data_IF_079956070630
#
_entry.id   IF_079956070630
#
_cell.length_a   1.000
_cell.length_b   1.000
_cell.length_c   1.000
_cell.angle_alpha   90.00
_cell.angle_beta   90.00
_cell.angle_gamma   90.00
#
_symmetry.space_group_name_H-M   'P 1'
#
loop_
_entity.id
_entity.type
_entity.pdbx_description
1 polymer ?
#
# COMPACT_ATOMS: atom_id res chain seq x y z
N UNK A 1 -5.37 26.09 4.68
CA UNK A 1 -7.20 25.72 4.61
C UNK A 1 -8.05 25.70 3.42
N UNK A 2 -7.30 25.98 2.26
CA UNK A 2 -7.87 26.16 0.44
C UNK A 2 -7.61 24.50 0.01
N UNK A 3 -6.99 23.85 0.52
CA UNK A 3 -6.56 22.26 -0.42
C UNK A 3 -7.78 21.87 -0.34
N UNK A 4 -8.56 21.66 0.52
CA UNK A 4 -9.48 20.43 0.98
C UNK A 4 -10.83 21.12 0.01
N UNK A 5 -11.21 22.42 0.24
CA UNK A 5 -12.01 23.34 -0.45
C UNK A 5 -12.45 23.05 -1.86
N UNK A 6 -11.40 22.69 -2.45
CA UNK A 6 -11.22 23.12 -3.96
C UNK A 6 -11.48 21.61 -4.54
N UNK A 7 -11.57 20.29 -4.26
CA UNK A 7 -11.97 18.67 -4.53
C UNK A 7 -12.51 18.69 -3.37
N UNK A 8 -13.63 17.29 -4.02
CA UNK A 8 -14.81 16.85 -3.20
C UNK A 8 -14.57 16.07 -2.78
N UNK A 9 -12.98 15.32 -2.69
CA UNK A 9 -12.06 14.19 -2.50
C UNK A 9 -11.09 14.38 -1.96
N UNK A 10 -11.40 13.72 -0.75
CA UNK A 10 -9.58 13.36 0.18
C UNK A 10 -8.95 12.31 -0.95
N UNK A 11 -7.89 13.08 -1.26
CA UNK A 11 -6.48 12.25 -1.82
C UNK A 11 -6.30 10.61 -1.64
N UNK A 12 -6.14 10.53 -0.36
CA UNK A 12 -5.47 9.23 -0.07
C UNK A 12 -6.79 8.52 0.56
N UNK A 13 -6.03 6.79 0.92
CA UNK A 13 -7.24 6.09 1.46
C UNK A 13 -6.15 4.90 2.33
N UNK A 14 -6.38 5.52 3.75
CA UNK A 14 -5.56 4.62 4.52
C UNK A 14 -6.18 3.11 4.94
N UNK A 15 -5.63 2.14 5.33
CA UNK A 15 -6.15 0.98 5.64
C UNK A 15 -5.23 0.05 6.79
N UNK A 16 -5.31 -0.69 7.64
CA UNK A 16 -5.18 -1.59 8.24
C UNK A 16 -5.73 -3.13 7.68
N UNK A 17 -5.51 -3.74 7.32
CA UNK A 17 -5.77 -5.00 6.89
C UNK A 17 -4.96 -6.22 7.33
N UNK A 18 -5.88 -6.82 8.07
CA UNK A 18 -5.38 -8.03 8.79
C UNK A 18 -6.12 -9.12 7.92
N UNK A 19 -5.33 -9.97 7.16
CA UNK A 19 -5.67 -10.92 6.27
C UNK A 19 -5.40 -12.09 6.57
N UNK A 20 -6.53 -12.73 7.45
CA UNK A 20 -7.25 -14.33 7.66
C UNK A 20 -6.61 -15.13 6.73
N UNK A 21 -6.78 -14.60 5.34
CA UNK A 21 -6.93 -15.91 4.23
C UNK A 21 -6.69 -15.19 3.05
N UNK A 22 -6.14 -15.82 2.07
CA UNK A 22 -4.88 -14.86 0.72
C UNK A 22 -6.19 -14.25 0.14
N UNK A 23 -5.59 -13.25 -0.32
CA UNK A 23 -6.98 -12.02 -0.84
C UNK A 23 -6.29 -12.57 -2.30
N UNK A 24 -7.42 -11.99 -3.41
CA UNK A 24 -7.69 -12.46 -4.28
C UNK A 24 -6.39 -11.82 -4.99
N UNK A 25 -6.11 -12.50 -5.83
CA UNK A 25 -5.12 -11.74 -6.60
C UNK A 25 -5.69 -10.72 -7.94
N UNK A 26 -4.91 -9.48 -7.93
CA UNK A 26 -5.25 -8.44 -8.75
C UNK A 26 -4.21 -7.61 -9.09
N UNK A 27 -4.37 -6.48 -9.65
CA UNK A 27 -3.90 -5.42 -10.46
C UNK A 27 -4.84 -4.07 -10.55
N UNK A 28 -4.13 -2.96 -10.25
CA UNK A 28 -5.11 -1.68 -10.50
C UNK A 28 -4.41 -0.95 -11.47
N UNK A 29 -5.12 -0.24 -12.29
CA UNK A 29 -4.55 0.47 -13.32
C UNK A 29 -4.37 1.74 -13.36
N UNK A 30 -3.61 2.62 -14.11
CA UNK A 30 -3.23 4.14 -13.62
C UNK A 30 -4.39 4.75 -13.81
N UNK A 31 -4.33 6.32 -13.88
CA UNK A 31 -5.23 7.22 -13.99
C UNK A 31 -5.52 7.37 -15.44
N UNK A 32 -4.47 7.04 -16.35
CA UNK A 32 -4.94 7.65 -18.05
C UNK A 32 -5.79 6.16 -18.38
N UNK A 33 -5.44 5.19 -17.39
CA UNK A 33 -6.85 3.76 -18.12
C UNK A 33 -7.90 3.96 -17.56
N UNK A 34 -7.75 4.37 -16.28
CA UNK A 34 -9.23 4.23 -15.16
C UNK A 34 -10.08 5.60 -15.66
N UNK A 35 -9.52 6.82 -16.33
CA UNK A 35 -10.00 8.08 -16.89
C UNK A 35 -11.27 7.57 -17.73
N UNK A 36 -10.17 6.48 -18.91
CA UNK A 36 -11.30 6.09 -19.89
C UNK A 36 -12.16 4.78 -20.04
N UNK A 37 -11.71 3.66 -19.12
CA UNK A 37 -12.48 2.60 -18.96
C UNK A 37 -13.22 2.64 -17.82
N UNK A 38 -13.36 3.29 -16.56
CA UNK A 38 -14.12 3.32 -15.47
C UNK A 38 -14.44 4.84 -15.32
N UNK A 39 -14.86 5.47 -16.09
CA UNK A 39 -15.91 6.47 -16.04
C UNK A 39 -15.55 7.89 -15.19
N UNK A 40 -13.88 7.99 -15.39
CA UNK A 40 -13.24 8.97 -15.03
C UNK A 40 -12.61 8.69 -13.61
N UNK A 41 -12.73 7.75 -12.89
CA UNK A 41 -12.30 7.00 -11.65
C UNK A 41 -10.79 7.67 -11.63
N UNK A 42 -9.97 7.48 -10.85
CA UNK A 42 -8.96 7.64 -10.54
C UNK A 42 -7.85 6.12 -10.82
N UNK A 43 -6.77 6.03 -10.85
CA UNK A 43 -5.87 4.75 -11.24
C UNK A 43 -5.79 4.56 -9.46
N UNK A 44 -4.96 3.15 -9.04
CA UNK A 44 -4.58 2.89 -7.98
C UNK A 44 -3.17 2.98 -7.82
N UNK A 45 -2.29 3.59 -7.13
CA UNK A 45 -0.86 3.55 -6.65
C UNK A 45 -1.14 3.05 -5.44
N UNK A 46 -0.54 2.38 -4.74
CA UNK A 46 -0.37 2.34 -3.41
C UNK A 46 1.20 1.47 -2.49
N UNK A 47 1.01 1.70 -1.71
CA UNK A 47 2.17 0.87 -0.48
C UNK A 47 1.64 0.54 0.36
N UNK A 48 2.38 -0.90 0.98
CA UNK A 48 2.26 -1.65 2.05
C UNK A 48 3.29 -1.43 3.07
N UNK A 49 3.39 -1.65 4.38
CA UNK A 49 4.44 -1.36 5.36
C UNK A 49 4.04 -2.93 6.34
N UNK A 50 4.39 -3.61 6.54
CA UNK A 50 4.31 -4.71 6.81
C UNK A 50 4.21 -4.44 8.46
N UNK A 51 3.30 -4.42 9.00
CA UNK A 51 3.19 -4.48 10.59
C UNK A 51 3.03 -5.78 11.40
N UNK A 52 2.80 -6.94 11.21
CA UNK A 52 2.95 -8.25 11.38
C UNK A 52 2.72 -9.23 10.18
N UNK A 53 3.50 -10.18 10.85
CA UNK A 53 2.94 -11.73 9.70
C UNK A 53 3.71 -12.76 10.70
N UNK A 54 3.13 -13.75 10.19
CA UNK A 54 3.34 -15.46 10.16
C UNK A 54 4.85 -15.55 9.70
N UNK A 55 5.44 -16.52 10.71
CA UNK A 55 6.76 -17.46 10.36
C UNK A 55 6.52 -17.63 8.94
N UNK A 56 8.11 -17.42 7.83
CA UNK A 56 8.02 -17.75 6.53
C UNK A 56 6.51 -17.34 5.85
N UNK A 57 6.15 -15.91 5.98
CA UNK A 57 5.23 -15.20 4.96
C UNK A 57 5.63 -14.95 3.92
N UNK A 58 5.15 -15.00 2.88
CA UNK A 58 5.04 -14.49 1.37
C UNK A 58 3.81 -13.92 1.25
N UNK A 59 4.17 -13.04 0.06
CA UNK A 59 3.02 -12.28 -0.83
C UNK A 59 3.45 -12.41 -2.04
N UNK A 60 2.03 -12.05 -2.35
CA UNK A 60 1.99 -12.08 -4.05
C UNK A 60 2.69 -10.98 -4.86
N UNK A 61 3.97 -10.69 -5.66
CA UNK A 61 4.04 -9.32 -6.22
C UNK A 61 5.19 -9.55 -7.70
N UNK A 62 4.13 -9.19 -8.88
CA UNK A 62 4.33 -9.73 -9.74
C UNK A 62 4.27 -10.73 -10.46
N UNK A 63 4.90 -11.16 -11.46
CA UNK A 63 4.86 -12.56 -12.14
C UNK A 63 5.54 -12.99 -13.15
N UNK A 64 6.12 -13.97 -13.51
CA UNK A 64 6.59 -14.72 -14.43
C UNK A 64 6.79 -14.52 -15.67
N UNK A 65 5.98 -14.05 -16.66
CA UNK A 65 5.52 -13.96 -17.93
C UNK A 65 6.72 -12.79 -18.32
N UNK A 66 7.25 -13.43 -19.34
CA UNK A 66 8.21 -12.29 -19.66
C UNK A 66 7.87 -11.62 -21.04
N UNK A 67 6.54 -11.94 -21.88
CA UNK A 67 5.83 -11.08 -22.89
C UNK A 67 4.24 -10.96 -22.51
N UNK A 68 3.55 -10.06 -23.42
CA UNK A 68 1.84 -10.23 -23.43
C UNK A 68 1.42 -11.42 -23.71
N UNK A 69 1.99 -12.09 -24.91
CA UNK A 69 1.34 -13.26 -25.33
C UNK A 69 1.09 -14.20 -24.19
N UNK A 70 2.69 -14.55 -23.79
CA UNK A 70 2.97 -15.07 -22.87
C UNK A 70 2.21 -15.15 -21.50
N UNK A 71 1.99 -13.70 -20.51
CA UNK A 71 1.33 -13.47 -20.14
C UNK A 71 -0.60 -13.92 -20.36
N UNK A 72 -0.96 -13.76 -21.19
CA UNK A 72 -2.18 -14.30 -21.75
C UNK A 72 -2.80 -15.08 -21.85
N UNK A 73 -1.87 -16.08 -22.70
CA UNK A 73 -1.48 -18.03 -22.22
C UNK A 73 -1.85 -18.61 -20.94
N UNK A 74 -0.64 -18.10 -20.06
CA UNK A 74 -0.81 -18.36 -18.92
C UNK A 74 -1.96 -18.18 -18.04
N UNK A 75 -2.39 -16.64 -17.81
CA UNK A 75 -4.00 -16.53 -17.49
C UNK A 75 -5.07 -17.21 -18.05
N UNK A 76 -5.29 -17.63 -19.49
CA UNK A 76 -6.40 -18.14 -20.23
C UNK A 76 -6.41 -19.81 -19.97
N UNK A 77 -5.11 -20.13 -19.55
CA UNK A 77 -4.93 -21.78 -19.51
C UNK A 77 -4.70 -22.12 -17.96
N UNK A 78 -4.78 -21.01 -17.24
CA UNK A 78 -5.16 -21.26 -15.70
C UNK A 78 -3.52 -21.82 -15.21
N UNK A 79 -2.57 -21.17 -15.53
CA UNK A 79 -1.20 -21.78 -15.28
C UNK A 79 -0.89 -21.01 -13.92
N UNK A 80 -1.66 -20.29 -12.88
CA UNK A 80 -1.41 -19.48 -11.59
C UNK A 80 0.12 -20.28 -10.86
N UNK A 81 0.46 -21.34 -10.76
CA UNK A 81 1.59 -21.71 -10.11
C UNK A 81 2.74 -21.58 -11.16
N UNK A 82 2.72 -21.58 -12.52
CA UNK A 82 3.52 -20.76 -13.08
C UNK A 82 3.65 -19.08 -13.28
N UNK A 83 2.88 -18.85 -13.43
CA UNK A 83 2.31 -17.06 -13.34
C UNK A 83 2.53 -16.34 -12.40
N UNK A 84 2.09 -16.96 -11.14
CA UNK A 84 2.31 -16.07 -9.39
C UNK A 84 3.93 -16.34 -8.76
N UNK A 85 4.23 -15.01 -8.82
CA UNK A 85 5.77 -14.78 -8.19
C UNK A 85 5.21 -14.35 -6.63
N UNK A 86 5.86 -15.56 -5.92
CA UNK A 86 6.01 -15.04 -4.42
C UNK A 86 6.92 -14.61 -3.99
N UNK A 87 7.20 -14.01 -2.66
CA UNK A 87 8.28 -13.26 -2.18
C UNK A 87 8.08 -13.45 -0.66
N UNK A 88 9.12 -13.53 0.27
CA UNK A 88 9.24 -13.84 1.35
C UNK A 88 9.06 -11.88 2.05
N UNK A 89 8.31 -12.20 3.07
CA UNK A 89 8.20 -10.81 3.25
C UNK A 89 8.22 -11.08 5.16
N UNK A 90 8.89 -9.81 6.13
CA UNK A 90 8.81 -9.88 7.62
C UNK A 90 8.20 -8.64 7.92
N UNK A 91 7.88 -8.71 9.37
CA UNK A 91 7.51 -7.58 10.02
C UNK A 91 8.50 -6.51 9.52
N UNK A 92 8.40 -4.82 9.32
CA UNK A 92 9.05 -3.71 9.21
C UNK A 92 9.99 -3.69 7.73
N UNK A 93 8.74 -4.46 6.73
CA UNK A 93 9.26 -4.45 5.13
C UNK A 93 8.12 -3.35 4.23
N UNK A 94 8.75 -2.72 3.61
CA UNK A 94 7.83 -1.51 2.80
C UNK A 94 8.07 -2.50 1.25
N UNK A 95 6.70 -2.10 0.58
CA UNK A 95 6.60 -2.26 -0.38
C UNK A 95 5.79 -1.12 -1.44
N UNK A 96 6.35 -1.36 -2.55
CA UNK A 96 5.75 -0.20 -3.13
C UNK A 96 4.96 -0.74 -4.51
N UNK A 97 3.68 -0.79 -4.57
CA UNK A 97 2.86 -1.07 -5.66
C UNK A 97 2.05 -0.42 -6.55
N UNK A 98 3.26 -0.17 -8.08
CA UNK A 98 2.81 0.90 -8.83
C UNK A 98 1.61 -0.15 -9.93
N UNK A 99 0.53 1.02 -10.39
CA UNK A 99 -0.45 0.71 -11.52
C UNK A 99 0.50 -0.83 -12.35
N UNK A 100 0.14 -1.75 -12.66
CA UNK A 100 -0.16 -2.77 -14.04
C UNK A 100 0.79 -4.01 -12.64
N UNK A 101 1.13 -3.19 -11.65
CA UNK A 101 1.60 -4.92 -10.43
C UNK A 101 0.84 -5.87 -10.19
N UNK A 102 0.92 -7.07 -10.78
CA UNK A 102 0.17 -7.97 -10.14
C UNK A 102 0.36 -8.54 -8.38
N UNK A 103 -0.38 -8.30 -7.88
CA UNK A 103 -0.24 -8.44 -6.21
C UNK A 103 -1.72 -9.33 -5.43
N UNK A 104 -1.07 -9.64 -4.22
CA UNK A 104 -2.17 -10.18 -3.20
C UNK A 104 -1.41 -10.46 -2.01
N UNK A 105 -2.14 -9.82 -1.21
CA UNK A 105 -1.74 -10.05 0.49
C UNK A 105 -2.19 -11.00 0.68
N UNK A 106 -1.29 -12.18 1.13
CA UNK A 106 -1.77 -13.70 1.90
C UNK A 106 -1.84 -13.84 3.50
N UNK A 107 -2.80 -14.73 3.54
CA UNK A 107 -3.58 -15.12 5.00
C UNK A 107 -1.94 -14.86 5.91
N UNK A 108 -2.61 -14.42 6.82
CA UNK A 108 -1.65 -14.16 8.53
C UNK A 108 -0.46 -12.58 8.34
N UNK A 109 -1.11 -12.13 7.20
CA UNK A 109 -0.27 -11.49 7.44
C UNK A 109 -0.79 -9.59 7.68
N UNK A 110 -0.24 -8.80 8.58
CA UNK A 110 -1.42 -7.30 8.81
C UNK A 110 -0.44 -6.44 8.48
N UNK A 111 -0.93 -5.74 7.48
CA UNK A 111 -0.31 -4.23 6.94
C UNK A 111 -1.17 -3.12 7.12
N UNK A 112 -0.41 -2.13 7.04
CA UNK A 112 -0.36 -0.56 6.49
C UNK A 112 -0.74 -0.57 5.32
N UNK A 113 -2.15 -0.35 4.47
CA UNK A 113 -1.78 0.13 3.25
C UNK A 113 -1.86 1.94 3.08
N UNK A 114 -1.36 2.17 2.06
CA UNK A 114 -1.38 3.94 1.96
C UNK A 114 -1.42 3.68 0.47
N UNK A 115 -3.02 4.53 -0.31
CA UNK A 115 -3.22 4.32 -1.64
C UNK A 115 -4.02 5.45 -1.89
N UNK A 116 -3.88 5.76 -3.26
CA UNK A 116 -4.74 6.90 -4.00
C UNK A 116 -6.30 6.83 -3.82
N UNK A 117 -6.66 7.40 -3.53
CA UNK A 117 -8.63 7.65 -3.05
C UNK A 117 -9.06 6.59 -4.40
N UNK A 118 -8.63 5.21 -4.64
CA UNK A 118 -9.58 4.58 -5.26
C UNK A 118 -9.58 3.46 -5.05
N UNK A 119 -11.08 2.77 -5.83
CA UNK A 119 -11.41 1.48 -5.53
C UNK A 119 -11.45 0.36 -6.53
N UNK A 120 -11.07 0.71 -7.80
CA UNK A 120 -10.65 0.18 -8.64
C UNK A 120 -9.78 -0.65 -8.58
N UNK A 121 -10.10 -2.20 -9.16
CA UNK A 121 -9.67 -3.53 -8.71
C UNK A 121 -10.51 -4.78 -9.57
N UNK A 122 -8.89 -4.40 -10.82
CA UNK A 122 -9.22 -5.82 -11.47
C UNK A 122 -8.86 -7.34 -11.09
N UNK A 123 -9.38 -8.05 -10.72
CA UNK A 123 -9.25 -9.26 -10.18
C UNK A 123 -9.08 -10.40 -11.11
N UNK A 124 -7.12 -10.85 -11.05
CA UNK A 124 -7.13 -12.16 -12.05
C UNK A 124 -7.43 -13.05 -11.78
N UNK A 125 -7.42 -13.77 -10.03
CA UNK A 125 -7.87 -14.78 -10.11
C UNK A 125 -8.02 -14.80 -8.62
N UNK A 126 -9.34 -15.45 -8.21
CA UNK A 126 -9.47 -15.58 -6.82
C UNK A 126 -10.04 -17.13 -6.44
N UNK A 127 -8.75 -17.98 -6.38
CA UNK A 127 -8.86 -19.39 -6.18
C UNK A 127 -10.07 -20.18 -6.06
N UNK A 128 -10.81 -20.24 -7.02
CA UNK A 128 -12.05 -20.73 -7.41
C UNK A 128 -13.24 -20.62 -6.05
N UNK A 129 -12.85 -19.46 -4.83
CA UNK A 129 -13.75 -19.01 -3.84
C UNK A 129 -15.25 -18.67 -4.41
N UNK A 130 -16.23 -18.89 -3.78
CA UNK A 130 -17.43 -18.77 -3.35
C UNK A 130 -17.94 -18.20 -2.22
N UNK A 131 -18.41 -16.72 -3.28
CA UNK A 131 -18.95 -15.88 -1.98
C UNK A 131 -20.72 -15.75 -2.66
N UNK A 132 -21.51 -15.89 -1.31
CA UNK A 132 -22.79 -16.16 -1.51
C UNK A 132 -23.28 -17.35 -2.49
N UNK A 133 -21.88 -18.55 -2.40
CA UNK A 133 -22.44 -19.73 -3.71
C UNK A 133 -21.97 -18.91 -5.02
N UNK A 134 -21.55 -18.22 -5.34
CA UNK A 134 -21.02 -17.71 -6.59
C UNK A 134 -19.31 -17.29 -6.70
N UNK A 135 -19.15 -17.74 -7.74
CA UNK A 135 -17.54 -17.31 -7.81
C UNK A 135 -17.85 -15.62 -7.89
N UNK A 136 -16.81 -15.29 -7.48
CA UNK A 136 -16.71 -13.36 -7.59
C UNK A 136 -16.44 -13.11 -8.89
N UNK A 137 -16.54 -12.08 -9.74
CA UNK A 137 -16.08 -11.49 -10.90
C UNK A 137 -14.53 -11.87 -10.76
N UNK A 138 -13.90 -11.83 -12.24
CA UNK A 138 -12.85 -11.59 -12.93
C UNK A 138 -13.07 -10.67 -14.01
N UNK A 139 -11.71 -9.79 -14.24
CA UNK A 139 -11.76 -8.62 -15.08
C UNK A 139 -10.21 -9.35 -15.56
N UNK A 140 -10.24 -10.14 -16.70
CA UNK A 140 -9.30 -11.37 -17.36
C UNK A 140 -8.97 -10.05 -18.16
N UNK A 141 -9.98 -9.41 -19.12
CA UNK A 141 -9.30 -8.55 -20.14
C UNK A 141 -8.68 -7.45 -19.87
N UNK A 142 -9.57 -6.89 -19.29
CA UNK A 142 -9.00 -5.44 -18.40
C UNK A 142 -7.78 -5.84 -17.71
N UNK A 143 -7.42 -6.84 -16.92
CA UNK A 143 -6.01 -7.11 -16.16
C UNK A 143 -4.96 -7.20 -16.77
N UNK A 144 -4.98 -8.46 -18.51
CA UNK A 144 -4.37 -8.65 -19.20
C UNK A 144 -3.84 -6.78 -20.00
N UNK A 145 -4.76 -6.31 -20.52
CA UNK A 145 -4.43 -4.81 -20.46
C UNK A 145 -3.54 -4.09 -19.89
N UNK A 146 -3.70 -4.18 -18.47
CA UNK A 146 -3.29 -3.56 -17.20
C UNK A 146 -1.51 -3.86 -17.12
N UNK A 147 -1.49 -4.76 -16.76
CA UNK A 147 -0.34 -5.85 -16.27
C UNK A 147 0.80 -5.36 -17.30
N UNK A 148 1.71 -4.68 -16.54
CA UNK A 148 3.38 -4.24 -16.94
C UNK A 148 4.08 -5.89 -16.96
N UNK A 149 4.55 -5.73 -18.31
CA UNK A 149 5.29 -7.13 -18.44
C UNK A 149 6.91 -6.16 -19.37
N UNK A 150 7.84 -7.06 -19.29
CA UNK A 150 8.11 -8.02 -17.64
C UNK A 150 7.80 -7.10 -16.38
N UNK A 151 7.27 -8.09 -15.62
CA UNK A 151 7.11 -7.56 -14.35
C UNK A 151 8.74 -7.21 -13.36
N UNK A 152 8.65 -6.26 -12.46
CA UNK A 152 9.36 -5.85 -11.97
C UNK A 152 10.25 -6.76 -11.42
N UNK A 153 11.63 -6.68 -10.95
CA UNK A 153 12.45 -7.33 -9.88
C UNK A 153 11.88 -7.89 -8.75
N UNK A 154 11.80 -9.12 -8.34
CA UNK A 154 11.49 -9.13 -6.86
C UNK A 154 12.50 -8.66 -6.08
N UNK A 155 13.68 -8.42 -6.39
CA UNK A 155 14.51 -7.32 -5.75
C UNK A 155 14.45 -5.45 -5.33
N UNK A 156 14.07 -5.18 -6.56
CA UNK A 156 13.27 -3.95 -6.25
C UNK A 156 12.01 -3.97 -6.07
N UNK A 157 11.06 -5.13 -5.83
CA UNK A 157 9.71 -5.05 -4.77
C UNK A 157 10.01 -4.85 -3.72
N UNK A 158 10.67 -5.07 -2.75
CA UNK A 158 10.84 -5.10 -1.20
C UNK A 158 11.84 -3.94 -0.43
N UNK A 159 11.32 -3.92 0.33
CA UNK A 159 12.88 -2.83 0.99
C UNK A 159 12.41 -2.94 2.44
N UNK A 160 13.70 -3.53 3.16
CA UNK A 160 14.09 -3.11 4.55
C UNK A 160 14.02 -1.98 4.94
N UNK A 161 13.20 -1.70 6.03
CA UNK A 161 13.08 -0.19 6.56
C UNK A 161 13.06 -0.53 8.29
N UNK A 162 13.64 -1.25 8.75
CA UNK A 162 13.63 -1.80 9.85
C UNK A 162 14.95 -0.81 10.20
N UNK A 163 15.90 -0.72 10.17
CA UNK A 163 17.49 -0.19 10.59
C UNK A 163 17.40 1.67 9.96
N UNK A 164 16.51 2.30 9.67
CA UNK A 164 16.15 3.92 9.94
C UNK A 164 16.51 4.32 11.12
N UNK A 165 17.24 5.42 10.93
CA UNK A 165 17.81 6.23 11.95
C UNK A 165 16.99 6.85 13.26
N UNK A 166 16.50 7.20 13.73
CA UNK A 166 15.64 7.04 15.16
C UNK A 166 15.77 8.74 15.42
N UNK A 167 14.44 9.53 15.82
CA UNK A 167 14.40 10.59 15.77
C UNK A 167 14.12 10.98 14.54
N UNK A 168 13.95 10.99 13.21
CA UNK A 168 14.31 11.16 12.59
C UNK A 168 13.05 10.87 11.23
N UNK A 169 12.50 12.25 10.63
CA UNK A 169 11.38 11.86 9.43
C UNK A 169 12.15 10.99 8.55
N UNK A 170 12.11 9.87 8.44
CA UNK A 170 12.34 8.63 7.65
C UNK A 170 12.01 8.82 6.41
N UNK A 171 11.90 9.15 4.83
CA UNK A 171 11.85 9.31 3.71
C UNK A 171 11.83 7.51 3.33
N UNK A 172 10.20 7.27 3.41
CA UNK A 172 10.41 5.53 2.79
C UNK A 172 10.39 5.87 1.14
N UNK A 173 9.27 6.48 0.12
CA UNK A 173 9.16 6.33 -0.80
C UNK A 173 7.85 7.99 -1.34
N UNK A 174 8.68 8.62 -2.37
CA UNK A 174 7.56 9.53 -3.23
C UNK A 174 7.59 9.31 -4.26
N UNK A 175 5.73 9.90 -4.88
CA UNK A 175 5.57 10.06 -6.10
C UNK A 175 4.51 10.97 -6.36
N UNK A 176 3.77 10.82 -7.20
CA UNK A 176 3.00 12.04 -8.01
C UNK A 176 1.66 11.98 -6.67
N UNK A 177 1.74 11.02 -6.12
CA UNK A 177 0.47 10.66 -5.39
C UNK A 177 0.51 11.06 -3.72
N UNK A 178 1.96 10.94 -3.63
CA UNK A 178 2.02 10.82 -1.87
C UNK A 178 3.52 10.60 -1.37
N UNK A 179 4.07 11.17 -0.36
CA UNK A 179 5.07 10.84 0.10
C UNK A 179 4.91 9.99 1.32
N UNK A 180 5.53 9.21 1.65
CA UNK A 180 5.66 8.04 2.92
C UNK A 180 6.78 8.30 3.93
N UNK A 181 6.80 8.52 4.84
CA UNK A 181 7.93 8.38 6.09
C UNK A 181 7.80 7.65 7.21
N UNK A 182 8.68 7.28 7.68
CA UNK A 182 8.67 6.10 8.63
C UNK A 182 9.22 6.98 10.27
N UNK A 183 8.90 7.55 11.04
CA UNK A 183 9.61 7.63 12.08
C UNK A 183 9.30 6.71 13.57
N UNK A 184 10.63 6.39 13.70
CA UNK A 184 10.91 5.54 15.37
C UNK A 184 11.19 6.78 16.36
N UNK A 185 10.44 6.97 16.86
CA UNK A 185 11.12 8.01 18.39
C UNK A 185 11.39 7.50 19.27
N UNK A 186 12.20 7.58 19.68
CA UNK A 186 13.13 7.29 21.42
C UNK A 186 13.21 8.57 22.15
N UNK A 187 12.95 9.02 23.22
CA UNK A 187 12.78 9.77 24.10
C UNK A 187 12.12 11.10 23.42
N UNK A 188 12.66 12.64 22.38
CA UNK A 188 12.01 13.35 22.07
C UNK A 188 12.76 13.96 20.51
N UNK A 189 11.72 14.10 19.57
CA UNK A 189 12.23 15.02 18.50
C UNK A 189 10.86 16.02 18.07
N UNK A 190 11.74 16.63 17.06
CA UNK A 190 10.54 17.70 16.70
C UNK A 190 10.76 17.66 15.24
N UNK A 191 9.84 18.06 14.38
CA UNK A 191 9.68 18.78 13.07
C UNK A 191 8.37 19.37 12.83
N UNK A 192 8.88 20.77 11.49
CA UNK A 192 7.64 21.43 11.06
C UNK A 192 6.97 20.58 9.89
N UNK A 193 5.41 20.56 10.37
CA UNK A 193 4.53 19.95 9.33
C UNK A 193 3.91 21.40 8.54
N UNK A 194 4.96 21.27 7.07
CA UNK A 194 4.04 22.34 5.81
C UNK A 194 3.46 21.70 4.96
N UNK A 195 3.40 20.36 4.60
CA UNK A 195 2.56 19.77 3.94
C UNK A 195 0.83 19.95 4.27
N UNK A 196 0.25 19.98 2.57
CA UNK A 196 -0.87 20.30 3.14
C UNK A 196 -1.83 19.40 4.10
N UNK A 197 -1.16 18.46 4.55
CA UNK A 197 -1.52 17.64 4.86
C UNK A 197 -0.79 16.23 5.80
N UNK A 198 -0.84 15.86 6.41
CA UNK A 198 0.12 14.51 7.31
C UNK A 198 -1.21 13.67 7.90
N UNK A 199 -1.13 12.45 7.29
CA UNK A 199 -2.10 11.38 7.74
C UNK A 199 -0.83 11.20 9.00
N UNK A 200 -1.06 10.01 10.20
CA UNK A 200 -0.27 9.81 11.18
C UNK A 200 -0.61 8.64 12.08
N UNK A 201 -0.16 7.41 11.85
CA UNK A 201 -0.50 6.07 12.03
C UNK A 201 0.61 5.72 13.37
N UNK A 202 0.20 5.36 14.60
CA UNK A 202 0.63 4.77 15.29
C UNK A 202 1.10 2.83 15.34
N UNK A 203 1.87 2.51 14.95
CA UNK A 203 2.21 1.34 14.65
C UNK A 203 2.95 0.58 15.39
N UNK A 204 3.43 1.04 16.75
CA UNK A 204 3.73 0.34 17.19
C UNK A 204 4.36 1.63 19.14
N UNK A 205 4.32 0.81 20.24
CA UNK A 205 4.84 2.23 21.36
C UNK A 205 3.74 2.73 21.71
N UNK A 206 3.89 3.94 22.30
CA UNK A 206 2.88 4.81 23.03
C UNK A 206 3.83 5.99 23.32
N UNK A 207 3.60 7.10 23.21
CA UNK A 207 3.59 8.41 23.31
C UNK A 207 3.05 9.46 23.25
N UNK A 208 3.52 10.43 23.31
CA UNK A 208 2.58 12.17 23.17
C UNK A 208 3.15 12.91 21.95
N UNK A 209 1.87 13.45 21.35
CA UNK A 209 2.24 14.25 20.38
C UNK A 209 1.33 15.55 20.46
N UNK A 210 2.75 16.33 20.95
CA UNK A 210 1.92 17.71 20.92
C UNK A 210 0.54 18.31 22.34
N UNK A 211 1.45 17.23 23.52
CA UNK A 211 0.76 17.01 24.68
C UNK A 211 -0.32 16.24 24.84
N UNK A 212 -0.96 15.71 23.45
CA UNK A 212 -1.80 14.79 23.42
C UNK A 212 -1.18 13.14 23.38
N UNK A 213 -1.95 12.60 24.42
CA UNK A 213 -1.51 10.81 24.30
C UNK A 213 -1.57 10.24 22.89
N UNK A 214 -0.90 9.34 22.50
CA UNK A 214 -1.24 8.28 21.64
C UNK A 214 -0.04 6.61 22.12
N UNK A 215 -1.21 6.09 21.34
CA UNK A 215 -0.59 4.51 21.56
C UNK A 215 -0.69 3.54 20.31
N UNK A 216 -0.15 2.49 19.96
CA UNK A 216 -0.42 1.67 19.09
C UNK A 216 -2.21 1.30 18.60
N UNK A 217 -1.89 1.57 17.10
CA UNK A 217 -3.60 1.77 16.26
C UNK A 217 -4.23 3.16 16.11
N UNK A 218 -3.55 4.20 16.96
CA UNK A 218 -4.40 5.27 16.95
C UNK A 218 -4.06 6.39 15.59
N UNK A 219 -4.79 6.73 14.70
CA UNK A 219 -4.36 6.88 13.29
C UNK A 219 -5.35 8.93 13.78
N UNK A 220 -4.60 9.72 13.26
CA UNK A 220 -5.07 11.33 13.26
C UNK A 220 -4.19 11.75 12.33
N UNK A 221 -4.53 13.23 11.99
CA UNK A 221 -4.05 13.85 10.86
C UNK A 221 -3.85 15.60 11.19
N UNK A 222 -2.76 15.69 10.70
CA UNK A 222 -2.12 17.05 11.34
C UNK A 222 -2.60 17.78 10.32
N UNK A 223 -3.43 19.07 9.98
CA UNK A 223 -3.64 19.63 9.16
C UNK A 223 -2.88 20.69 8.96
N UNK A 224 -3.05 21.26 7.53
CA UNK A 224 -2.45 22.47 6.89
C UNK A 224 -2.03 23.48 8.23
N UNK A 225 -1.07 23.90 7.98
CA UNK A 225 -0.42 25.09 8.84
C UNK A 225 -0.36 24.45 10.19
N UNK A 226 -0.47 23.44 10.41
CA UNK A 226 -0.09 22.58 11.85
C UNK A 226 0.94 23.72 12.64
N UNK A 227 2.67 23.49 11.71
CA UNK A 227 4.03 23.83 12.34
C UNK A 227 4.41 22.69 13.06
N UNK A 228 5.24 23.14 14.16
CA UNK A 228 5.98 22.29 14.88
C UNK A 228 5.34 21.26 15.55
N UNK A 229 5.40 20.04 15.44
CA UNK A 229 5.31 19.04 15.59
C UNK A 229 6.36 18.27 16.97
N UNK A 230 5.97 17.99 17.70
CA UNK A 230 6.43 17.69 19.24
C UNK A 230 6.12 16.10 19.36
N UNK A 231 7.00 15.45 19.62
CA UNK A 231 6.63 13.80 19.72
C UNK A 231 7.59 13.07 20.65
N UNK A 232 7.06 12.73 22.07
CA UNK A 232 7.82 12.32 23.16
C UNK A 232 7.28 10.55 23.44
N UNK A 233 8.25 9.79 23.62
CA UNK A 233 7.87 8.65 24.09
C UNK A 233 8.85 7.43 23.37
N UNK A 234 8.20 6.39 23.52
CA UNK A 234 8.80 5.36 22.69
C UNK A 234 8.32 5.09 21.55
N UNK A 235 7.91 4.87 20.07
CA UNK A 235 6.90 4.69 19.35
C UNK A 235 7.25 4.82 18.27
N UNK A 236 6.64 4.12 17.04
CA UNK A 236 6.69 4.37 15.96
C UNK A 236 5.81 4.51 15.20
N UNK A 237 5.96 5.29 13.94
CA UNK A 237 4.69 5.76 13.23
C UNK A 237 4.64 5.94 11.84
N UNK A 238 3.94 5.24 11.11
CA UNK A 238 4.25 5.44 9.56
C UNK A 238 3.61 6.73 9.32
N UNK A 239 3.86 8.01 8.56
CA UNK A 239 3.20 8.82 7.96
C UNK A 239 2.52 9.19 6.29
N UNK A 240 1.84 9.69 6.49
CA UNK A 240 1.79 10.12 4.80
C UNK A 240 1.57 11.54 4.46
N UNK A 241 1.67 11.77 3.38
CA UNK A 241 1.15 13.34 2.89
C UNK A 241 1.26 13.27 1.29
N UNK A 242 0.70 14.30 0.57
CA UNK A 242 1.01 14.66 -0.70
C UNK A 242 1.78 15.88 -1.03
#
# INVERSE_FOLDING_TARGET
TTLFRSSDRFPLLIKIIDAKDDLSIQVHPDDDYAKVHENGSLGKTECWYILDCKENATIVIGHNAGTKEELSRMIHEGKWSEFIREIPIKKGDFLQIDPGTVHAIKGGTLILETQQNSDITYRVYDYDRLSNGKPRELHIDKSIDVITVPAKSAADSVKSVADLPVNTLNELYVCKYFHIYKIDVSGKMTFEQNAPFMNMTVTDGNGIVNGQPVKKGDHFILPNGFGNVELQGSMQIIASTI
#
